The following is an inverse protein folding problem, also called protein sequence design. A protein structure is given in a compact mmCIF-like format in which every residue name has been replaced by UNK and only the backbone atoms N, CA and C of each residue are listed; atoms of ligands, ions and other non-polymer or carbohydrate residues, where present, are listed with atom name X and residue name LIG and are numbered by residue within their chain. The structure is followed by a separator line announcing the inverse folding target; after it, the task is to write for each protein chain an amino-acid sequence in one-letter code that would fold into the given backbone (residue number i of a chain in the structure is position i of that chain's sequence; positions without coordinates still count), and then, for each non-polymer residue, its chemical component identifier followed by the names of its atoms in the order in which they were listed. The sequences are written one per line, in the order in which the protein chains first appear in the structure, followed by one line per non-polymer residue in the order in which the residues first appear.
data_IF_541120813690
#
_entry.id   IF_541120813690
#
_cell.length_a   1.000
_cell.length_b   1.000
_cell.length_c   1.000
_cell.angle_alpha   90.00
_cell.angle_beta   90.00
_cell.angle_gamma   90.00
#
_symmetry.space_group_name_H-M   'P 1'
#
loop_
_entity.id
_entity.type
_entity.pdbx_description
1 polymer ?
#
# COMPACT_ATOMS: atom_id res chain seq x y z
N UNK A 1 15.43 -2.17 -27.30
CA UNK A 1 14.86 -1.37 -26.29
C UNK A 1 15.94 -1.47 -24.89
N UNK A 2 16.12 -2.56 -24.90
CA UNK A 2 17.25 -3.20 -23.74
C UNK A 2 17.93 -1.97 -23.50
N UNK A 3 18.56 -1.79 -24.48
CA UNK A 3 20.08 -0.79 -24.32
C UNK A 3 19.33 0.52 -23.55
N UNK A 4 18.04 1.08 -24.24
CA UNK A 4 17.15 2.36 -23.61
C UNK A 4 17.11 2.20 -21.70
N UNK A 5 16.80 0.55 -21.51
CA UNK A 5 15.86 1.04 -20.31
C UNK A 5 17.38 0.49 -19.41
N UNK A 6 18.42 0.04 -20.06
CA UNK A 6 19.54 -0.37 -19.33
C UNK A 6 20.32 0.77 -18.90
N UNK A 7 20.24 2.52 -19.84
CA UNK A 7 20.48 3.37 -19.59
C UNK A 7 19.90 4.13 -18.47
N UNK A 8 18.55 3.93 -18.59
CA UNK A 8 17.68 4.78 -17.67
C UNK A 8 17.96 3.97 -16.50
N UNK A 9 17.82 2.74 -16.29
CA UNK A 9 18.43 1.89 -14.76
C UNK A 9 19.15 2.45 -13.82
N UNK A 10 20.60 2.62 -15.34
CA UNK A 10 22.09 2.97 -14.73
C UNK A 10 21.68 4.81 -13.84
N UNK A 11 21.14 5.26 -14.95
CA UNK A 11 21.22 6.48 -14.51
C UNK A 11 20.16 7.10 -13.19
N UNK A 12 19.01 6.10 -13.07
CA UNK A 12 18.59 5.97 -11.87
C UNK A 12 19.17 5.61 -10.80
N UNK A 13 19.85 4.25 -10.47
CA UNK A 13 21.16 3.78 -10.18
C UNK A 13 22.37 5.14 -9.62
N UNK A 14 22.77 5.62 -10.53
CA UNK A 14 23.79 6.73 -10.30
C UNK A 14 23.48 8.07 -9.33
N UNK A 15 21.66 8.51 -9.82
CA UNK A 15 21.51 9.34 -8.43
C UNK A 15 21.26 9.20 -7.33
N UNK A 16 21.36 7.99 -6.91
CA UNK A 16 21.65 7.17 -5.77
C UNK A 16 20.28 7.10 -4.60
N UNK A 17 19.03 7.61 -5.71
CA UNK A 17 17.73 7.82 -5.04
C UNK A 17 17.48 6.96 -4.49
N UNK A 18 17.74 5.35 -5.20
CA UNK A 18 17.03 4.00 -4.59
C UNK A 18 17.66 4.00 -2.83
N UNK A 19 18.78 4.11 -2.81
CA UNK A 19 19.91 4.35 -1.92
C UNK A 19 18.98 5.27 -0.83
N UNK A 20 18.78 6.33 -0.73
CA UNK A 20 17.78 7.12 0.07
C UNK A 20 16.86 6.75 0.44
N UNK A 21 15.74 6.02 -0.59
CA UNK A 21 14.94 5.69 -0.07
C UNK A 21 14.85 4.29 0.49
N UNK A 22 15.66 3.42 0.44
CA UNK A 22 16.36 2.39 1.11
C UNK A 22 16.96 2.94 2.91
N UNK A 23 17.08 3.75 2.62
CA UNK A 23 17.74 4.60 4.03
C UNK A 23 16.41 4.34 5.15
N UNK A 24 15.30 5.50 4.14
CA UNK A 24 14.26 6.36 4.59
C UNK A 24 13.13 4.76 5.27
N UNK A 25 13.58 3.66 3.97
CA UNK A 25 12.42 2.85 4.58
C UNK A 25 12.91 1.50 5.45
N UNK A 26 14.31 1.62 5.83
CA UNK A 26 15.40 1.21 7.13
C UNK A 26 14.74 1.85 8.54
N UNK A 27 14.88 3.17 8.39
CA UNK A 27 14.53 3.83 9.59
C UNK A 27 13.06 4.00 10.04
N UNK A 28 12.02 3.76 9.46
CA UNK A 28 11.27 3.45 9.12
C UNK A 28 10.37 2.27 9.77
N UNK A 29 11.42 1.34 8.98
CA UNK A 29 10.82 -0.26 9.73
C UNK A 29 11.90 0.22 11.34
N UNK A 30 12.52 0.60 11.29
CA UNK A 30 13.14 0.47 12.83
C UNK A 30 12.11 1.09 13.77
N UNK A 31 12.21 2.14 13.39
CA UNK A 31 10.97 3.00 14.31
C UNK A 31 9.69 2.26 14.57
N UNK A 32 9.32 1.38 13.37
CA UNK A 32 7.61 1.07 14.03
C UNK A 32 8.15 -0.76 14.35
N UNK A 33 9.18 -1.15 14.38
CA UNK A 33 10.55 -2.54 15.21
C UNK A 33 9.50 -2.17 16.47
N UNK A 34 10.56 -0.59 16.90
CA UNK A 34 10.30 -0.46 18.43
C UNK A 34 9.20 0.34 18.89
N UNK A 35 8.27 0.54 17.85
CA UNK A 35 7.13 1.23 17.87
C UNK A 35 6.17 -0.07 18.60
N UNK A 36 6.14 -0.94 17.97
CA UNK A 36 5.70 -2.13 18.22
C UNK A 36 6.00 -2.74 19.25
N UNK A 37 7.24 -2.95 19.53
CA UNK A 37 8.25 -3.55 20.50
C UNK A 37 7.63 -2.96 22.38
N UNK A 38 7.65 -1.73 22.20
CA UNK A 38 7.11 -0.54 23.08
C UNK A 38 5.73 -1.10 23.21
N UNK A 39 4.94 -1.04 22.61
CA UNK A 39 3.08 -1.75 23.04
C UNK A 39 3.02 -2.77 23.27
N UNK A 40 3.48 -3.68 22.70
CA UNK A 40 4.33 -5.42 23.18
C UNK A 40 4.28 -5.42 24.94
N UNK A 41 5.30 -4.71 25.35
CA UNK A 41 5.68 -4.33 26.59
C UNK A 41 4.77 -3.94 27.42
N UNK A 42 3.85 -2.26 27.30
CA UNK A 42 3.47 -1.99 27.57
C UNK A 42 1.76 -2.46 27.91
N UNK A 43 1.57 -3.68 26.99
CA UNK A 43 0.28 -4.43 27.47
C UNK A 43 0.63 -5.29 28.09
N UNK A 44 1.60 -6.08 28.34
CA UNK A 44 2.54 -7.17 29.17
C UNK A 44 2.23 -6.39 30.65
N UNK A 45 2.64 -5.25 30.70
CA UNK A 45 2.59 -4.49 32.47
C UNK A 45 1.21 -4.39 32.83
N UNK A 46 0.74 -3.98 31.91
CA UNK A 46 -0.72 -3.65 31.91
C UNK A 46 -0.85 -5.11 32.49
N UNK A 47 -1.41 -6.18 32.13
CA UNK A 47 -2.36 -7.18 31.52
C UNK A 47 -1.70 -8.33 33.13
N UNK A 48 -0.25 -8.48 33.04
CA UNK A 48 0.13 -9.12 34.20
C UNK A 48 0.97 -10.40 33.27
N UNK A 49 0.71 -10.82 31.80
CA UNK A 49 0.48 -11.94 30.93
C UNK A 49 0.98 -11.41 29.88
N UNK A 50 1.67 -12.86 29.49
CA UNK A 50 1.74 -12.78 28.01
C UNK A 50 0.88 -13.69 27.30
N UNK A 51 -0.11 -14.33 27.56
CA UNK A 51 -1.37 -15.10 27.31
C UNK A 51 -1.90 -14.92 25.94
N UNK A 52 -2.12 -15.06 24.67
CA UNK A 52 -2.48 -14.41 23.87
C UNK A 52 -4.03 -14.20 23.77
N UNK A 53 -4.55 -15.15 24.44
CA UNK A 53 -5.88 -15.53 24.90
C UNK A 53 -6.45 -14.29 25.92
N UNK A 54 -5.73 -14.62 26.67
CA UNK A 54 -5.92 -12.84 27.61
C UNK A 54 -6.32 -11.55 27.06
N UNK A 55 -5.15 -11.38 26.13
CA UNK A 55 -4.91 -10.28 25.40
C UNK A 55 -5.83 -10.24 24.47
N UNK A 56 -6.42 -11.07 23.93
CA UNK A 56 -7.85 -11.55 23.32
C UNK A 56 -9.20 -10.95 23.49
N UNK A 57 -9.26 -11.73 24.77
CA UNK A 57 -10.45 -11.43 25.91
C UNK A 57 -10.67 -10.02 26.01
N UNK A 58 -9.54 -9.46 26.69
CA UNK A 58 -9.78 -7.79 26.90
C UNK A 58 -10.04 -6.97 25.63
N UNK A 59 -9.36 -7.52 24.79
CA UNK A 59 -9.52 -6.37 23.10
C UNK A 59 -11.67 -6.70 22.78
N UNK A 60 -11.86 -7.92 23.38
CA UNK A 60 -13.09 -8.46 22.84
C UNK A 60 -14.03 -7.16 24.12
N UNK A 61 -13.89 -7.46 25.53
CA UNK A 61 -14.48 -6.40 26.07
C UNK A 61 -14.22 -5.21 26.10
N UNK A 62 -13.03 -4.83 25.50
CA UNK A 62 -12.73 -3.05 25.36
C UNK A 62 -13.54 -3.08 23.93
N UNK A 63 -13.65 -3.48 23.05
CA UNK A 63 -14.73 -3.43 21.59
C UNK A 63 -15.84 -3.90 22.44
N UNK A 64 -16.74 -4.59 22.95
CA UNK A 64 -18.08 -4.47 23.43
C UNK A 64 -18.67 -3.51 24.51
N UNK A 65 -17.79 -3.13 24.81
CA UNK A 65 -17.76 -1.94 26.21
C UNK A 65 -17.73 -0.51 24.57
N UNK A 66 -16.93 -0.67 24.26
CA UNK A 66 -17.10 0.74 23.04
C UNK A 66 -18.47 0.27 22.03
N UNK A 67 -19.19 -0.04 22.07
CA UNK A 67 -20.51 -0.95 21.17
C UNK A 67 -21.59 -0.60 22.14
N UNK A 68 -21.62 -0.41 23.32
CA UNK A 68 -22.53 -0.17 23.83
C UNK A 68 -22.89 1.43 24.21
N UNK A 69 -21.64 2.37 24.14
CA UNK A 69 -21.77 3.88 24.04
C UNK A 69 -22.82 4.09 22.88
N UNK A 70 -23.93 4.57 23.50
CA UNK A 70 -25.08 5.43 23.01
C UNK A 70 -24.89 5.99 21.93
N UNK A 71 -23.12 6.69 21.61
CA UNK A 71 -23.41 8.11 20.87
C UNK A 71 -21.94 7.61 19.35
N UNK A 72 -22.36 6.54 19.05
CA UNK A 72 -21.11 5.86 17.86
C UNK A 72 -22.57 5.93 16.46
N UNK A 73 -21.74 6.52 15.41
CA UNK A 73 -22.27 6.27 14.45
C UNK A 73 -22.28 5.00 13.54
N UNK A 74 -23.54 4.77 13.09
CA UNK A 74 -24.05 3.35 12.44
C UNK A 74 -22.37 2.48 11.91
N UNK A 75 -22.12 3.05 11.08
CA UNK A 75 -20.99 2.32 10.05
C UNK A 75 -19.77 2.29 11.10
N UNK A 76 -19.67 3.30 12.31
CA UNK A 76 -18.81 2.87 13.74
C UNK A 76 -18.66 1.34 14.17
N UNK A 77 -20.23 1.60 14.19
CA UNK A 77 -20.72 0.25 14.98
C UNK A 77 -20.86 -0.88 14.58
N UNK A 78 -21.28 -1.09 12.57
CA UNK A 78 -20.99 -2.02 11.83
C UNK A 78 -19.73 -2.49 11.93
N UNK A 79 -18.70 -1.91 11.45
CA UNK A 79 -17.11 -1.77 11.92
C UNK A 79 -16.66 -2.57 13.22
N UNK A 80 -17.24 -1.91 14.39
CA UNK A 80 -16.75 -2.64 15.54
C UNK A 80 -17.68 -4.13 15.72
N UNK A 81 -18.71 -4.67 15.39
CA UNK A 81 -19.51 -5.54 15.92
C UNK A 81 -18.44 -6.46 14.17
N UNK A 82 -17.99 -6.02 13.23
CA UNK A 82 -17.61 -7.32 12.35
C UNK A 82 -16.37 -7.38 12.74
N UNK A 83 -15.21 -6.65 13.69
CA UNK A 83 -14.32 -6.58 14.24
C UNK A 83 -14.36 -7.33 15.72
N UNK A 84 -15.03 -7.66 16.52
CA UNK A 84 -15.67 -8.29 17.56
C UNK A 84 -15.64 -9.78 17.33
N UNK A 85 -16.61 -9.78 15.99
CA UNK A 85 -16.79 -11.04 15.65
C UNK A 85 -15.96 -12.23 14.93
N UNK A 86 -14.94 -11.14 14.05
CA UNK A 86 -13.38 -11.63 13.91
C UNK A 86 -12.27 -12.19 14.98
N UNK A 87 -12.44 -11.67 16.30
CA UNK A 87 -11.80 -11.46 17.24
C UNK A 87 -12.44 -12.43 18.15
N UNK A 88 -13.60 -12.76 18.60
CA UNK A 88 -14.84 -14.07 18.77
C UNK A 88 -14.36 -15.15 17.95
N UNK A 89 -14.39 -15.27 16.63
CA UNK A 89 -13.66 -16.63 16.01
C UNK A 89 -12.43 -16.98 15.84
N UNK A 90 -11.66 -16.16 15.87
CA UNK A 90 -10.20 -16.63 16.62
C UNK A 90 -9.68 -17.12 17.64
N UNK A 91 -10.70 -16.42 18.70
CA UNK A 91 -10.44 -17.22 20.06
C UNK A 91 -10.89 -18.53 20.11
N UNK A 92 -12.57 -18.63 19.51
CA UNK A 92 -13.34 -20.02 19.17
C UNK A 92 -12.53 -20.83 18.50
N UNK A 93 -11.75 -20.73 17.73
CA UNK A 93 -10.67 -22.07 16.83
C UNK A 93 -9.28 -21.64 17.30
N UNK A 94 -8.69 -21.18 18.58
CA UNK A 94 -7.89 -21.31 19.05
C UNK A 94 -6.32 -21.10 18.28
N UNK A 95 -6.71 -19.90 17.59
CA UNK A 95 -5.71 -18.96 16.02
C UNK A 95 -5.54 -18.11 16.82
N UNK A 96 -3.84 -17.93 16.91
CA UNK A 96 -3.28 -16.55 17.95
C UNK A 96 -3.43 -15.65 16.56
N UNK A 97 -4.02 -14.37 16.49
CA UNK A 97 -4.12 -13.62 15.43
C UNK A 97 -2.58 -12.50 15.58
N UNK A 98 -2.14 -12.56 16.88
CA UNK A 98 -1.02 -11.96 17.23
C UNK A 98 0.46 -12.69 17.29
N UNK A 99 0.59 -13.75 16.36
CA UNK A 99 1.83 -14.56 16.46
C UNK A 99 3.26 -13.71 16.42
N UNK A 100 3.96 -13.94 17.63
CA UNK A 100 4.62 -13.14 17.18
C UNK A 100 6.21 -14.03 16.04
N UNK A 101 6.98 -13.00 15.28
CA UNK A 101 7.42 -12.98 14.37
C UNK A 101 7.66 -12.02 12.97
N UNK A 102 9.05 -11.96 13.02
CA UNK A 102 9.29 -10.86 11.15
C UNK A 102 7.61 -11.49 10.73
N UNK A 103 7.45 -12.45 10.33
CA UNK A 103 6.54 -12.23 9.35
C UNK A 103 5.54 -11.76 9.59
N UNK A 104 4.87 -11.96 10.47
CA UNK A 104 3.73 -10.64 11.62
C UNK A 104 3.92 -9.61 11.23
N UNK A 105 5.19 -9.02 11.47
CA UNK A 105 5.55 -7.38 11.33
C UNK A 105 5.55 -7.32 9.89
N UNK A 106 5.77 -7.74 9.10
CA UNK A 106 5.99 -7.65 7.78
C UNK A 106 4.82 -7.37 7.05
N UNK A 107 3.87 -8.44 7.62
CA UNK A 107 2.19 -8.13 7.43
C UNK A 107 1.94 -6.98 7.48
N UNK A 108 1.91 -6.59 9.02
CA UNK A 108 2.13 -5.31 9.31
C UNK A 108 2.45 -4.08 8.82
N UNK A 109 3.38 -3.79 8.31
CA UNK A 109 4.11 -2.73 8.36
C UNK A 109 3.53 -2.72 6.75
N UNK A 110 2.98 -3.89 5.61
CA UNK A 110 2.57 -3.34 4.64
C UNK A 110 1.11 -3.16 4.59
N UNK A 111 0.81 -3.45 5.28
CA UNK A 111 -0.44 -3.07 5.48
C UNK A 111 -0.67 -1.34 6.01
N UNK A 112 -0.01 -0.90 6.96
CA UNK A 112 0.45 0.39 7.62
C UNK A 112 0.94 1.41 6.49
N UNK A 113 1.59 0.88 5.46
CA UNK A 113 2.48 1.64 4.68
C UNK A 113 1.64 1.63 3.51
N UNK A 114 0.82 0.88 3.13
CA UNK A 114 0.06 0.77 1.47
C UNK A 114 -0.98 2.51 0.74
N UNK A 115 -1.30 3.11 1.91
CA UNK A 115 -1.98 3.89 2.14
C UNK A 115 -0.96 4.77 1.55
N UNK A 116 -0.21 5.60 1.85
CA UNK A 116 0.57 6.29 1.95
C UNK A 116 2.44 6.73 1.67
N UNK A 117 2.71 5.74 2.45
CA UNK A 117 4.31 5.67 2.64
C UNK A 117 4.70 4.56 1.24
N UNK A 118 4.47 3.71 1.20
CA UNK A 118 4.55 3.22 -0.61
C UNK A 118 4.59 4.34 -1.29
N UNK A 119 2.98 4.39 -1.31
CA UNK A 119 2.89 5.46 -2.52
C UNK A 119 3.78 6.66 -2.81
N UNK A 120 4.23 7.13 -1.89
CA UNK A 120 5.14 8.07 -1.73
C UNK A 120 6.50 8.08 -1.94
N UNK A 121 6.99 7.26 -1.76
CA UNK A 121 8.27 6.70 -2.30
C UNK A 121 8.47 6.18 -3.52
N UNK A 122 7.33 5.21 -4.15
CA UNK A 122 6.82 5.30 -5.69
C UNK A 122 6.98 6.78 -6.24
N UNK A 123 5.73 7.28 -5.62
CA UNK A 123 5.57 9.14 -6.81
C UNK A 123 7.11 9.85 -6.61
N UNK A 124 7.96 9.75 -5.87
CA UNK A 124 9.42 10.35 -5.84
C UNK A 124 10.50 9.71 -6.70
N UNK A 125 10.13 8.87 -7.18
CA UNK A 125 11.02 8.01 -8.31
C UNK A 125 10.25 8.68 -9.60
N UNK A 126 9.18 8.38 -9.69
CA UNK A 126 7.68 8.47 -10.66
C UNK A 126 8.62 9.90 -11.41
N UNK A 127 8.40 11.33 -10.62
CA UNK A 127 8.31 12.25 -10.80
C UNK A 127 9.95 12.73 -11.20
N UNK A 128 10.45 12.32 -10.55
CA UNK A 128 12.56 12.65 -11.22
C UNK A 128 12.40 11.74 -12.64
N UNK A 129 11.99 10.73 -13.27
CA UNK A 129 12.21 9.87 -14.16
C UNK A 129 11.70 10.74 -15.28
N UNK A 130 10.82 11.57 -15.50
CA UNK A 130 10.20 12.48 -16.58
C UNK A 130 10.88 13.98 -16.62
N UNK A 131 10.26 14.44 -15.51
CA UNK A 131 10.65 16.01 -15.06
C UNK A 131 11.94 16.56 -15.08
N UNK A 132 13.08 15.24 -14.65
CA UNK A 132 14.72 16.46 -14.47
C UNK A 132 15.00 16.19 -16.26
N UNK A 133 14.71 15.44 -16.63
CA UNK A 133 15.03 15.78 -18.16
C UNK A 133 14.78 16.81 -19.02
N UNK A 134 13.53 17.44 -18.54
CA UNK A 134 12.79 18.47 -18.67
C UNK A 134 13.41 19.89 -18.78
N UNK A 135 13.88 19.46 -16.84
CA UNK A 135 14.36 20.86 -16.38
C UNK A 135 16.02 20.84 -16.60
N UNK A 136 16.77 19.73 -17.45
CA UNK A 136 18.09 19.88 -17.52
C UNK A 136 18.15 19.77 -19.16
N UNK A 137 17.20 20.04 -20.34
CA UNK A 137 17.80 20.48 -21.47
C UNK A 137 17.80 19.01 -22.43
N UNK A 138 17.91 17.97 -21.78
CA UNK A 138 18.48 17.07 -22.31
C UNK A 138 17.31 16.20 -22.83
N UNK A 139 16.65 16.67 -23.24
CA UNK A 139 15.17 16.49 -24.74
C UNK A 139 15.91 16.56 -25.59
N UNK A 140 16.89 17.94 -25.71
CA UNK A 140 17.58 18.57 -27.26
C UNK A 140 18.82 17.50 -27.38
N UNK A 141 19.33 16.96 -26.67
CA UNK A 141 20.58 16.23 -27.02
C UNK A 141 20.20 15.20 -27.13
N UNK A 142 18.99 14.17 -26.84
CA UNK A 142 18.77 13.13 -27.41
C UNK A 142 17.72 12.93 -28.71
N UNK A 143 17.07 13.75 -29.23
CA UNK A 143 16.58 14.54 -30.77
C UNK A 143 17.83 14.28 -31.64
N UNK A 144 18.96 14.18 -31.19
CA UNK A 144 19.95 14.40 -32.43
C UNK A 144 20.04 12.19 -32.43
N UNK A 145 19.34 11.50 -32.13
CA UNK A 145 19.38 9.80 -32.28
C UNK A 145 18.02 9.79 -33.10
N UNK A 146 17.91 8.64 -34.19
CA UNK A 146 16.34 8.84 -34.81
C UNK A 146 15.89 7.68 -33.53
N UNK A 147 15.59 7.97 -32.62
CA UNK A 147 14.89 7.19 -31.83
C UNK A 147 12.97 7.68 -31.69
N UNK A 148 12.03 6.57 -32.06
CA UNK A 148 10.86 7.26 -32.05
C UNK A 148 10.84 7.73 -30.52
N UNK A 149 9.56 8.61 -30.44
CA UNK A 149 9.92 8.90 -28.99
C UNK A 149 8.38 8.60 -28.12
N UNK A 150 7.56 7.41 -28.36
CA UNK A 150 7.52 6.69 -28.00
C UNK A 150 8.16 5.56 -27.12
N UNK A 151 9.41 4.73 -27.99
CA UNK A 151 10.60 4.50 -27.48
C UNK A 151 10.99 4.91 -26.32
N UNK A 152 11.04 5.80 -26.04
CA UNK A 152 11.81 6.63 -25.10
C UNK A 152 10.68 6.74 -23.49
N UNK A 153 9.76 7.00 -24.37
CA UNK A 153 8.61 6.91 -22.48
C UNK A 153 8.54 5.80 -22.47
N UNK A 154 8.24 4.44 -22.92
CA UNK A 154 7.95 2.93 -22.67
C UNK A 154 9.55 2.93 -22.09
N UNK A 155 10.74 2.95 -22.82
CA UNK A 155 11.74 2.34 -21.56
C UNK A 155 11.64 3.04 -20.46
N UNK A 156 11.00 4.29 -20.39
CA UNK A 156 11.41 5.22 -19.01
C UNK A 156 9.91 4.75 -18.13
N UNK A 157 9.13 4.35 -18.36
CA UNK A 157 7.99 3.67 -17.99
C UNK A 157 8.03 1.96 -17.65
N UNK A 158 8.74 1.31 -18.41
CA UNK A 158 9.26 -0.39 -17.73
C UNK A 158 10.79 0.32 -16.36
N UNK A 159 11.59 1.14 -17.41
CA UNK A 159 12.39 1.51 -15.76
C UNK A 159 11.37 1.93 -14.15
N UNK A 160 10.32 2.75 -14.41
CA UNK A 160 9.94 2.93 -13.26
C UNK A 160 8.92 1.76 -12.77
N UNK A 161 8.48 0.79 -13.59
CA UNK A 161 7.78 -0.08 -13.24
C UNK A 161 9.03 -1.41 -12.42
N UNK A 162 9.99 -1.54 -13.00
CA UNK A 162 11.12 -2.34 -12.20
C UNK A 162 12.13 -1.69 -10.79
N UNK A 163 11.97 -0.21 -11.17
CA UNK A 163 12.11 0.06 -9.56
C UNK A 163 11.29 0.51 -8.22
N UNK A 164 9.69 0.29 -8.80
CA UNK A 164 8.81 -0.08 -7.75
C UNK A 164 9.21 -1.47 -7.35
N UNK A 165 9.33 -2.62 -8.05
CA UNK A 165 9.39 -3.85 -8.07
C UNK A 165 10.77 -3.60 -6.94
N UNK A 166 11.35 -2.99 -6.97
CA UNK A 166 12.54 -3.12 -6.38
C UNK A 166 12.31 -2.36 -4.75
N UNK A 167 11.69 -1.37 -5.19
CA UNK A 167 11.37 -0.92 -3.71
C UNK A 167 10.44 -1.17 -2.76
N UNK A 168 9.54 -1.92 -3.36
CA UNK A 168 8.67 -3.16 -2.42
C UNK A 168 9.48 -4.30 -2.11
N UNK A 169 10.29 -5.05 -2.78
CA UNK A 169 11.30 -6.09 -2.76
C UNK A 169 12.11 -5.90 -1.42
N UNK A 170 12.52 -4.22 -1.34
CA UNK A 170 13.60 -4.09 -0.25
C UNK A 170 12.97 -3.59 0.56
N UNK A 171 11.21 -3.10 0.64
CA UNK A 171 10.82 -2.94 1.85
C UNK A 171 10.52 -4.51 2.51
N UNK A 172 9.74 -5.27 1.85
CA UNK A 172 9.78 -6.69 2.27
C UNK A 172 11.09 -7.06 3.06
N UNK A 173 12.19 -6.94 2.22
CA UNK A 173 13.90 -7.77 2.61
C UNK A 173 14.06 -6.82 4.04
N UNK A 174 14.03 -5.35 4.41
CA UNK A 174 14.53 -4.78 5.35
C UNK A 174 13.33 -5.08 6.18
N UNK A 175 12.00 -4.75 6.26
CA UNK A 175 11.00 -5.72 7.24
C UNK A 175 11.26 -6.69 8.09
N UNK A 176 11.51 -7.92 6.93
CA UNK A 176 11.80 -9.21 7.68
C UNK A 176 13.40 -9.31 8.16
N UNK A 177 14.30 -8.46 8.18
CA UNK A 177 15.74 -8.57 8.39
C UNK A 177 15.83 -7.76 9.87
N UNK A 178 15.17 -6.69 9.68
CA UNK A 178 15.08 -6.36 11.18
C UNK A 178 14.09 -6.39 12.06
N UNK A 179 12.82 -6.58 11.57
CA UNK A 179 12.43 -7.09 12.76
C UNK A 179 12.33 -8.90 13.39
N UNK A 180 12.84 -9.39 12.57
CA UNK A 180 13.81 -10.50 12.54
C UNK A 180 14.77 -10.76 14.31
N UNK A 181 15.53 -9.86 13.94
CA UNK A 181 16.32 -9.20 14.65
C UNK A 181 15.64 -8.98 15.95
N UNK A 182 14.53 -8.91 16.54
CA UNK A 182 14.13 -8.03 17.60
C UNK A 182 12.86 -9.29 18.03
N UNK A 183 11.90 -9.38 17.17
CA UNK A 183 10.96 -10.56 17.58
C UNK A 183 10.95 -12.07 16.77
N UNK A 184 12.07 -12.58 16.15
CA UNK A 184 12.23 -13.41 15.83
C UNK A 184 12.22 -14.08 14.34
N UNK A 185 12.53 -15.05 13.53
CA UNK A 185 12.19 -15.44 12.60
C UNK A 185 11.17 -16.58 12.18
N UNK A 186 10.45 -16.86 13.52
CA UNK A 186 9.47 -17.92 13.50
C UNK A 186 7.91 -17.39 12.82
N UNK A 187 6.85 -17.90 12.70
CA UNK A 187 5.63 -17.56 12.36
C UNK A 187 5.00 -17.87 10.80
N UNK A 188 6.00 -17.78 10.04
CA UNK A 188 5.87 -17.93 8.66
C UNK A 188 4.55 -19.37 8.37
N UNK A 189 4.56 -20.30 9.41
CA UNK A 189 3.57 -21.03 8.82
C UNK A 189 2.14 -20.99 10.03
N UNK A 190 2.44 -19.65 10.25
CA UNK A 190 1.01 -19.47 11.28
C UNK A 190 -0.66 -19.25 10.38
N UNK A 191 -1.14 -19.77 10.83
CA UNK A 191 -2.74 -19.87 10.53
C UNK A 191 -3.51 -18.67 10.53
N UNK A 192 -3.79 -17.72 9.39
CA UNK A 192 -4.19 -16.71 9.30
C UNK A 192 -6.10 -16.50 8.63
N UNK A 193 -6.74 -16.25 9.22
CA UNK A 193 -8.10 -16.41 8.17
C UNK A 193 -8.27 -15.21 7.93
N UNK A 194 -8.46 -15.66 6.46
CA UNK A 194 -8.99 -14.87 4.97
C UNK A 194 -10.50 -15.32 5.05
N UNK A 195 -10.90 -14.54 3.58
CA UNK A 195 -11.99 -15.06 3.21
C UNK A 195 -13.30 -14.72 3.87
N UNK A 196 -13.40 -13.47 5.15
CA UNK A 196 -14.32 -12.65 5.48
C UNK A 196 -15.01 -12.28 4.51
N UNK A 197 -16.51 -12.35 3.93
CA UNK A 197 -16.70 -11.38 3.73
C UNK A 197 -17.82 -10.65 4.29
N UNK A 198 -17.81 -9.30 4.28
CA UNK A 198 -18.78 -8.20 4.11
C UNK A 198 -20.00 -8.09 3.63
N UNK A 199 -20.98 -8.63 4.02
CA UNK A 199 -22.48 -8.96 3.57
C UNK A 199 -23.22 -7.66 4.51
N UNK A 200 -24.43 -6.51 3.83
CA UNK A 200 -25.24 -6.33 4.20
C UNK A 200 -26.25 -6.79 5.46
N UNK A 201 -25.89 -7.73 5.60
CA UNK A 201 -26.68 -8.70 6.87
C UNK A 201 -25.40 -9.17 7.94
N UNK A 202 -24.49 -8.75 7.43
CA UNK A 202 -22.87 -9.50 8.09
C UNK A 202 -22.37 -10.02 8.05
N UNK A 203 -21.10 -10.51 8.68
CA UNK A 203 -19.85 -11.10 8.41
C UNK A 203 -20.36 -12.45 7.79
N UNK A 204 -20.35 -13.02 6.19
CA UNK A 204 -20.62 -14.46 5.90
C UNK A 204 -18.88 -14.80 6.24
N UNK A 205 -19.33 -15.91 6.77
CA UNK A 205 -18.01 -17.01 7.82
C UNK A 205 -18.00 -18.30 6.92
N UNK A 206 -19.02 -18.54 5.63
CA UNK A 206 -19.07 -19.29 5.06
C UNK A 206 -17.43 -19.45 3.93
N UNK A 207 -16.82 -18.74 3.57
CA UNK A 207 -15.63 -18.41 2.72
C UNK A 207 -14.24 -18.14 3.27
N UNK A 208 -14.34 -18.68 5.28
CA UNK A 208 -13.22 -18.50 5.85
C UNK A 208 -12.26 -19.73 5.70
N UNK A 209 -10.96 -19.05 4.91
CA UNK A 209 -10.25 -20.28 4.80
C UNK A 209 -8.63 -20.30 5.53
N UNK A 210 -7.99 -21.14 6.17
CA UNK A 210 -6.76 -20.85 6.51
C UNK A 210 -5.93 -21.14 6.02
N UNK A 211 -5.52 -19.96 5.54
CA UNK A 211 -3.85 -19.37 4.77
C UNK A 211 -2.95 -19.49 5.39
N UNK A 212 -1.60 -20.40 5.06
CA UNK A 212 -0.33 -19.98 6.27
C UNK A 212 0.53 -18.36 5.82
N UNK A 213 0.63 -18.13 6.54
CA UNK A 213 1.09 -16.77 6.60
C UNK A 213 1.87 -16.32 5.34
N UNK A 214 2.83 -17.30 4.85
CA UNK A 214 4.08 -17.33 3.67
C UNK A 214 2.70 -16.99 2.88
N UNK A 215 1.77 -17.75 2.61
CA UNK A 215 0.69 -17.43 1.38
C UNK A 215 0.28 -16.28 1.33
N UNK A 216 -0.18 -16.36 2.78
CA UNK A 216 -0.56 -14.49 2.23
C UNK A 216 -0.58 -13.35 2.14
N UNK A 217 1.09 -13.43 2.54
CA UNK A 217 2.18 -12.51 2.42
C UNK A 217 2.49 -12.30 0.63
N UNK A 218 2.65 -12.98 0.19
CA UNK A 218 2.98 -13.60 -1.19
C UNK A 218 1.57 -12.78 -1.97
N UNK A 219 0.41 -12.79 -1.34
CA UNK A 219 -1.13 -12.24 -2.19
C UNK A 219 -1.01 -10.73 -1.60
N UNK A 220 -0.90 -10.18 -0.63
CA UNK A 220 -0.49 -9.12 0.20
C UNK A 220 0.64 -7.81 -0.47
N UNK A 221 1.63 -8.96 -0.49
CA UNK A 221 2.55 -8.07 -1.71
C UNK A 221 2.85 -7.91 -3.11
N UNK A 222 1.88 -8.73 -3.38
CA UNK A 222 1.15 -8.65 -5.17
C UNK A 222 -0.11 -7.38 -5.25
N UNK A 223 -0.91 -7.58 -4.10
CA UNK A 223 -1.91 -6.33 -3.68
C UNK A 223 -0.95 -4.92 -3.98
N UNK A 224 0.12 -4.77 -3.09
CA UNK A 224 0.72 -3.75 -2.74
C UNK A 224 1.45 -3.06 -3.55
N UNK A 225 2.25 -4.30 -4.63
CA UNK A 225 2.58 -3.96 -6.17
C UNK A 225 1.60 -3.29 -6.90
N UNK A 226 0.83 -3.68 -7.08
CA UNK A 226 -0.17 -3.55 -8.03
C UNK A 226 -0.70 -2.03 -7.85
N UNK A 227 -1.03 -1.77 -6.79
CA UNK A 227 -1.77 -0.11 -6.11
C UNK A 227 -0.21 0.58 -6.12
N UNK A 228 0.80 0.03 -6.19
CA UNK A 228 2.06 1.19 -6.32
C UNK A 228 2.28 1.44 -7.83
N UNK A 229 2.11 0.31 -9.08
CA UNK A 229 2.12 0.44 -9.96
C UNK A 229 1.06 1.99 -10.62
N UNK A 230 0.18 1.72 -10.10
CA UNK A 230 -1.16 2.19 -10.51
C UNK A 230 -0.66 4.32 -10.11
N UNK A 231 -0.40 4.11 -8.62
CA UNK A 231 0.39 5.48 -8.17
C UNK A 231 1.02 5.83 -8.69
N UNK A 232 1.99 5.19 -9.05
CA UNK A 232 3.40 5.27 -10.17
C UNK A 232 3.23 5.81 -11.20
N UNK A 233 2.07 4.95 -11.99
CA UNK A 233 1.45 5.69 -12.96
C UNK A 233 0.95 6.84 -13.10
N UNK A 234 0.31 6.90 -12.36
CA UNK A 234 -0.40 8.38 -11.88
C UNK A 234 -0.03 9.73 -11.57
N UNK A 235 1.22 9.45 -11.38
CA UNK A 235 2.62 10.20 -11.16
C UNK A 235 3.52 10.45 -11.85
N UNK A 236 3.83 9.65 -12.99
CA UNK A 236 4.39 9.77 -14.39
C UNK A 236 3.72 10.55 -15.49
N UNK A 237 2.02 10.05 -15.11
CA UNK A 237 1.34 11.24 -16.22
C UNK A 237 1.14 12.60 -15.66
N UNK A 238 1.48 12.65 -14.59
CA UNK A 238 1.31 14.14 -14.06
C UNK A 238 3.00 14.57 -14.31
N UNK A 239 4.02 14.17 -13.84
CA UNK A 239 5.08 14.38 -14.42
C UNK A 239 5.45 14.68 -16.19
N UNK A 240 5.09 14.04 -16.94
CA UNK A 240 4.66 14.23 -18.11
C UNK A 240 4.10 15.76 -18.61
N UNK A 241 2.81 15.92 -17.17
CA UNK A 241 1.41 16.91 -17.68
C UNK A 241 2.55 17.92 -17.60
N UNK A 242 2.75 18.32 -16.17
CA UNK A 242 3.61 19.22 -15.61
C UNK A 242 5.06 19.34 -15.56
N UNK A 243 5.50 20.82 -15.86
CA UNK A 243 6.93 20.83 -16.25
C UNK A 243 7.78 20.85 -14.98
N UNK A 244 7.20 21.48 -14.09
CA UNK A 244 8.09 21.27 -12.70
C UNK A 244 7.60 20.35 -11.93
N UNK A 245 9.02 19.26 -11.73
CA UNK A 245 9.14 18.06 -10.51
C UNK A 245 8.29 18.44 -9.72
N UNK A 246 8.65 19.58 -8.72
CA UNK A 246 8.14 19.88 -7.72
C UNK A 246 6.37 20.22 -7.26
N UNK A 247 5.92 20.88 -8.60
CA UNK A 247 4.50 20.72 -8.89
C UNK A 247 3.66 19.17 -9.07
N UNK A 248 4.67 18.84 -9.85
CA UNK A 248 4.32 17.25 -10.06
C UNK A 248 3.72 16.43 -8.66
N UNK A 249 5.08 16.75 -7.94
CA UNK A 249 4.81 15.81 -6.55
C UNK A 249 3.83 16.89 -5.83
N UNK A 250 3.83 17.65 -5.55
CA UNK A 250 2.96 18.28 -4.69
C UNK A 250 1.34 17.97 -4.78
N UNK A 251 0.74 17.90 -6.46
CA UNK A 251 -0.30 17.97 -6.86
C UNK A 251 -0.85 16.23 -6.52
N UNK A 252 0.26 15.12 -7.05
CA UNK A 252 0.02 13.95 -6.38
C UNK A 252 -0.18 13.36 -5.12
N UNK A 253 0.75 14.05 -4.20
CA UNK A 253 0.98 14.12 -2.52
C UNK A 253 -0.33 14.79 -1.96
N UNK A 254 -1.24 15.98 -2.64
CA UNK A 254 -2.39 16.53 -2.26
C UNK A 254 -3.16 15.56 -2.55
N UNK A 255 -3.55 14.80 -3.69
CA UNK A 255 -4.01 13.88 -4.15
C UNK A 255 -4.34 12.91 -3.27
N UNK A 256 -3.34 12.26 -2.73
CA UNK A 256 -3.07 10.72 -1.91
C UNK A 256 -3.51 11.22 -0.39
N UNK A 257 -3.49 12.66 0.26
CA UNK A 257 -3.61 12.72 1.80
C UNK A 257 -5.31 13.21 1.51
N UNK A 258 -5.72 13.99 0.27
CA UNK A 258 -7.09 14.10 0.49
C UNK A 258 -7.59 12.88 0.79
N UNK A 259 -7.57 12.18 -0.02
CA UNK A 259 -8.27 10.74 -0.53
C UNK A 259 -8.25 9.80 0.99
N UNK A 260 -6.98 9.86 1.77
CA UNK A 260 -6.98 9.69 3.53
C UNK A 260 -7.81 10.25 3.95
N UNK A 261 -8.06 11.63 3.98
CA UNK A 261 -9.16 12.78 4.45
C UNK A 261 -10.48 12.27 4.07
N UNK A 262 -10.77 12.12 2.88
CA UNK A 262 -12.28 11.77 2.34
C UNK A 262 -12.33 10.02 2.50
N UNK A 263 -11.28 9.26 2.87
CA UNK A 263 -11.95 7.91 3.23
C UNK A 263 -12.84 7.68 4.85
N UNK A 264 -12.06 8.66 5.44
CA UNK A 264 -13.20 8.84 6.80
C UNK A 264 -14.03 9.90 7.27
N UNK A 265 -14.22 10.36 6.21
CA UNK A 265 -15.83 11.32 6.07
C UNK A 265 -16.76 10.68 5.20
N UNK A 266 -16.47 10.12 4.17
CA UNK A 266 -16.82 9.21 2.84
C UNK A 266 -18.36 8.94 2.86
N UNK A 267 -18.64 8.65 4.34
CA UNK A 267 -19.99 7.71 4.34
C UNK A 267 -21.11 8.37 4.12
N UNK A 268 -21.53 9.38 3.66
CA UNK A 268 -22.37 10.19 3.10
C UNK A 268 -22.09 10.28 1.47
N UNK A 269 -20.94 9.97 0.61
CA UNK A 269 -20.56 10.62 -0.76
C UNK A 269 -19.95 9.11 -1.26
N UNK A 270 -21.46 8.43 -1.42
CA UNK A 270 -21.21 7.03 -2.50
C UNK A 270 -20.53 7.13 -3.61
N UNK A 271 -20.70 8.04 -4.29
CA UNK A 271 -19.92 8.09 -5.93
C UNK A 271 -18.09 8.32 -5.41
N UNK A 272 -17.82 8.78 -4.50
CA UNK A 272 -16.44 8.78 -3.97
C UNK A 272 -15.49 7.15 -4.19
N UNK A 273 -16.12 6.08 -4.57
CA UNK A 273 -15.64 5.20 -4.04
C UNK A 273 -15.04 4.66 -5.97
N UNK A 274 -15.52 5.64 -6.97
CA UNK A 274 -14.86 5.80 -8.08
C UNK A 274 -13.20 6.41 -7.97
N UNK A 275 -12.59 6.84 -6.90
CA UNK A 275 -11.60 7.59 -6.90
C UNK A 275 -10.35 6.84 -6.40
N UNK A 276 -9.28 6.91 -7.35
CA UNK A 276 -8.24 6.38 -7.36
C UNK A 276 -8.15 5.84 -5.97
N UNK A 277 -8.03 7.02 -5.32
CA UNK A 277 -7.22 7.18 -3.95
C UNK A 277 -8.41 6.33 -2.25
N UNK A 278 -9.76 6.45 -2.90
CA UNK A 278 -10.25 5.33 -2.03
C UNK A 278 -10.35 4.42 -2.05
N UNK A 279 -9.66 3.70 -3.80
CA UNK A 279 -9.11 2.27 -3.75
C UNK A 279 -8.13 2.07 -3.59
N UNK A 280 -6.80 2.41 -2.95
CA UNK A 280 -5.37 2.06 -2.57
C UNK A 280 -5.38 0.87 -1.34
N UNK A 281 -6.51 1.12 -0.44
CA UNK A 281 -6.79 -0.35 0.31
C UNK A 281 -6.79 -1.55 0.24
N UNK A 282 -6.35 -2.10 -0.87
CA UNK A 282 -6.60 -3.46 -1.29
C UNK A 282 -6.41 -4.37 -0.38
N UNK A 283 -5.44 -4.41 0.68
CA UNK A 283 -5.07 -5.15 1.47
C UNK A 283 -6.09 -5.82 2.79
N UNK A 284 -6.99 -4.80 2.82
CA UNK A 284 -8.14 -4.47 4.01
C UNK A 284 -9.33 -5.70 3.56
N UNK A 285 -9.60 -5.66 2.54
CA UNK A 285 -10.42 -6.68 1.78
C UNK A 285 -10.24 -8.24 2.08
N UNK A 286 -8.48 -8.44 1.89
CA UNK A 286 -8.33 -10.13 2.30
C UNK A 286 -8.58 -9.90 3.79
N UNK A 287 -8.65 -9.18 4.84
CA UNK A 287 -9.48 -9.43 6.05
C UNK A 287 -10.19 -9.58 6.18
N UNK A 288 -11.30 -8.75 5.25
CA UNK A 288 -12.47 -8.81 5.54
C UNK A 288 -12.52 -7.55 6.70
N UNK A 289 -11.95 -6.77 6.37
CA UNK A 289 -12.29 -5.33 6.96
C UNK A 289 -13.98 -4.55 6.28
N UNK A 290 -14.82 -3.94 7.01
CA UNK A 290 -15.46 -3.24 5.53
C UNK A 290 -15.41 -1.96 5.08
N UNK A 291 -15.44 -2.13 4.25
CA UNK A 291 -14.76 -1.39 2.97
C UNK A 291 -15.61 -0.02 3.49
N UNK A 292 -15.21 1.38 2.90
CA UNK A 292 -15.12 2.60 3.52
C UNK A 292 -16.43 3.07 2.99
N UNK A 293 -17.42 2.33 2.17
CA UNK A 293 -18.48 3.29 1.17
C UNK A 293 -18.99 1.58 1.17
N UNK A 294 -20.33 1.46 1.24
CA UNK A 294 -21.11 0.19 0.78
C UNK A 294 -21.30 -0.15 -0.92
N UNK A 295 -20.99 -1.50 -0.70
CA UNK A 295 -21.07 -2.10 -2.53
C UNK A 295 -19.36 -1.82 -3.20
N UNK A 296 -18.45 -1.41 -2.34
CA UNK A 296 -17.16 -1.85 -2.56
C UNK A 296 -17.04 -3.51 -2.24
N UNK A 297 -15.82 -4.04 -3.46
CA UNK A 297 -15.27 -5.30 -3.02
C UNK A 297 -14.05 -5.47 -3.44
N UNK A 298 -13.21 -6.49 -3.24
CA UNK A 298 -12.03 -6.36 -4.13
C UNK A 298 -11.81 -6.32 -5.15
N UNK A 299 -12.72 -6.48 -6.28
CA UNK A 299 -12.94 -6.65 -7.66
C UNK A 299 -13.26 -5.53 -8.34
N UNK A 300 -13.93 -5.17 -7.39
CA UNK A 300 -14.41 -3.50 -8.01
C UNK A 300 -13.08 -2.14 -7.83
N UNK A 301 -12.49 -2.78 -6.49
CA UNK A 301 -11.19 -1.71 -6.29
C UNK A 301 -10.10 -1.90 -7.42
N UNK A 302 -9.81 -3.04 -7.54
CA UNK A 302 -8.54 -3.85 -8.72
C UNK A 302 -9.68 -2.92 -9.96
N UNK A 303 -10.70 -3.26 -10.39
CA UNK A 303 -11.11 -2.67 -11.86
C UNK A 303 -11.08 -1.35 -11.84
N UNK A 304 -11.18 -0.79 -10.40
CA UNK A 304 -11.53 1.01 -10.70
C UNK A 304 -10.09 1.23 -10.89
N UNK A 305 -8.82 0.98 -10.26
CA UNK A 305 -7.66 1.19 -9.88
C UNK A 305 -6.97 0.75 -11.36
N UNK A 306 -7.55 -0.31 -12.21
CA UNK A 306 -7.01 -0.81 -13.31
C UNK A 306 -7.68 0.30 -14.37
N UNK A 307 -8.79 0.90 -14.29
CA UNK A 307 -9.37 2.15 -15.24
C UNK A 307 -8.18 2.85 -15.30
N UNK A 308 -8.10 4.09 -14.05
CA UNK A 308 -7.09 4.92 -13.74
C UNK A 308 -5.79 4.55 -14.25
N UNK A 309 -5.38 3.29 -14.15
CA UNK A 309 -4.40 2.95 -14.36
C UNK A 309 -3.77 3.26 -15.73
N UNK A 310 -4.87 2.14 -16.80
CA UNK A 310 -5.13 2.54 -18.41
C UNK A 310 -5.05 4.05 -18.72
N UNK A 311 -6.11 4.72 -17.95
CA UNK A 311 -6.34 5.90 -18.44
C UNK A 311 -5.15 7.17 -18.30
N UNK A 312 -4.12 6.77 -17.55
CA UNK A 312 -2.64 7.23 -17.29
C UNK A 312 -1.98 7.11 -17.82
N UNK A 313 -1.74 5.60 -18.38
CA UNK A 313 -0.49 4.94 -19.60
C UNK A 313 -1.21 5.88 -20.98
N UNK A 314 -2.80 6.05 -20.71
CA UNK A 314 -2.95 6.51 -22.55
C UNK A 314 -2.82 7.81 -22.81
N UNK A 315 -3.24 8.87 -21.78
CA UNK A 315 -2.91 10.27 -21.38
C UNK A 315 -1.51 10.62 -21.79
N UNK A 316 -0.64 9.75 -20.76
CA UNK A 316 0.83 9.95 -20.68
C UNK A 316 1.51 9.65 -22.14
N UNK A 317 1.29 8.53 -23.13
CA UNK A 317 1.91 8.28 -24.09
C UNK A 317 1.11 9.16 -25.57
N UNK A 318 -0.10 9.75 -25.39
CA UNK A 318 -0.84 10.31 -25.90
C UNK A 318 -0.07 11.94 -26.56
N UNK A 319 0.21 12.37 -24.73
CA UNK A 319 0.69 13.63 -24.77
C UNK A 319 1.91 13.87 -25.20
N UNK A 320 2.74 12.87 -24.63
CA UNK A 320 4.46 12.97 -25.18
C UNK A 320 4.76 12.72 -26.43
N UNK A 321 3.69 12.19 -27.62
CA UNK A 321 3.66 11.79 -28.66
C UNK A 321 3.40 13.07 -29.64
N UNK A 322 2.50 13.67 -29.34
CA UNK A 322 2.02 14.78 -29.47
C UNK A 322 2.70 16.34 -29.31
N UNK A 323 3.22 16.44 -28.20
CA UNK A 323 3.75 17.54 -27.54
C UNK A 323 4.95 17.56 -28.34
N UNK A 324 4.97 18.92 -29.38
CA UNK A 324 6.46 19.28 -29.90
C UNK A 324 7.37 20.16 -28.53
N UNK A 325 8.48 19.23 -27.97
CA UNK A 325 9.32 20.03 -27.40
C UNK A 325 10.53 20.59 -28.50
N UNK A 326 10.03 22.61 -28.95
CA UNK A 326 11.47 23.07 -29.72
C UNK A 326 11.89 23.58 -28.43
#
# INVERSE_FOLDING_TARGET
MNKLIQNEMMKLIAKKRLIVIAIIIGVLVMLFTYAQYKQVQTQREKLGTSDWRTILQQQIIDTTNRLSSSRMQDEWKKQLQISLKQQQYYLDHDINPAEPGAPTFMRIFLENSIDLFLPLMVMVIASDLVSSEHSLGSIKLLLTRPVKRWKVLLSKYITLCLAISLIIAMAGILSYLISGSVFGYKGWGAPILTGFNVTETGLNTSEVKLLSLWKFLLMDFGLVWFVSIVVGTLSFMLSVLIRSTAAGMGVMLAALISGAILTNMVSSWETAKYLFMVNLRLTDYMKGTAPPIEGMNLSFSIMVLFVWWAAAVFVSFFVFTKKDVY
#
